data_IF_316410577046
#
_entry.id   IF_316410577046
#
_cell.length_a   1.000
_cell.length_b   1.000
_cell.length_c   1.000
_cell.angle_alpha   90.00
_cell.angle_beta   90.00
_cell.angle_gamma   90.00
#
_symmetry.space_group_name_H-M   'P 1'
#
loop_
_entity.id
_entity.type
_entity.pdbx_description
1 polymer ?
#
# COMPACT_ATOMS: atom_id res chain seq x y z
N UNK A 1 -29.88 -6.40 9.78
CA UNK A 1 -30.79 -6.61 8.71
C UNK A 1 -32.13 -6.42 9.12
N UNK A 2 -32.70 -7.65 9.94
CA UNK A 2 -34.06 -7.60 9.96
C UNK A 2 -34.68 -6.52 11.28
N UNK A 3 -33.69 -6.05 12.04
CA UNK A 3 -34.24 -4.99 12.93
C UNK A 3 -34.09 -3.43 12.30
N UNK A 4 -32.97 -3.08 10.97
CA UNK A 4 -32.76 -1.68 9.82
C UNK A 4 -34.66 -1.91 9.11
N UNK A 5 -34.80 -3.16 8.90
CA UNK A 5 -36.49 -3.21 7.83
C UNK A 5 -37.49 -3.01 9.00
N UNK A 6 -37.93 -3.59 10.19
CA UNK A 6 -38.36 -3.32 10.90
C UNK A 6 -38.87 -1.72 11.23
N UNK A 7 -37.44 -1.33 11.55
CA UNK A 7 -37.72 0.41 11.79
C UNK A 7 -38.16 1.20 10.64
N UNK A 8 -37.61 1.01 9.43
CA UNK A 8 -37.92 1.61 8.26
C UNK A 8 -39.65 1.51 7.94
N UNK A 9 -40.52 0.06 8.34
CA UNK A 9 -41.72 -0.37 7.95
C UNK A 9 -42.65 -0.41 8.74
N UNK A 10 -41.59 0.39 10.01
CA UNK A 10 -43.17 0.61 11.17
C UNK A 10 -43.85 1.56 10.88
N UNK A 11 -45.20 1.35 11.25
CA UNK A 11 -46.37 2.51 11.42
C UNK A 11 -45.57 3.63 12.62
N UNK A 12 -46.01 5.13 12.08
CA UNK A 12 -45.84 6.15 13.11
C UNK A 12 -46.48 5.73 14.06
N UNK A 13 -45.88 6.53 15.50
CA UNK A 13 -46.55 6.21 16.71
C UNK A 13 -47.71 6.50 17.09
N UNK A 14 -48.28 7.48 16.24
CA UNK A 14 -49.64 7.64 16.15
C UNK A 14 -51.02 6.87 15.60
N UNK A 15 -50.40 6.21 14.36
CA UNK A 15 -50.78 5.07 13.44
C UNK A 15 -51.39 3.94 14.44
N UNK A 16 -49.81 3.25 15.46
CA UNK A 16 -49.77 2.40 16.15
C UNK A 16 -50.79 2.86 17.94
N UNK A 17 -51.27 3.88 18.23
CA UNK A 17 -52.13 3.88 18.87
C UNK A 17 -53.79 3.94 18.09
N UNK A 18 -53.52 4.36 17.20
CA UNK A 18 -55.08 4.32 16.89
C UNK A 18 -55.10 2.95 16.33
N UNK A 19 -54.74 2.23 16.33
CA UNK A 19 -54.75 0.99 16.11
C UNK A 19 -54.54 -0.20 17.25
N UNK A 20 -54.27 0.61 18.58
CA UNK A 20 -54.34 -0.38 19.87
C UNK A 20 -55.81 -0.11 19.99
N UNK A 21 -56.86 0.79 19.78
CA UNK A 21 -57.99 1.21 19.86
C UNK A 21 -58.76 -0.37 19.48
N UNK A 22 -58.16 -0.90 18.49
CA UNK A 22 -59.06 -1.74 17.61
C UNK A 22 -58.72 -3.18 17.91
N UNK A 23 -58.18 -3.59 18.93
CA UNK A 23 -57.86 -4.86 19.48
C UNK A 23 -59.28 -5.53 19.94
N UNK A 24 -60.38 -5.34 20.01
CA UNK A 24 -61.63 -6.12 19.39
C UNK A 24 -62.01 -6.43 19.00
N UNK A 25 -61.73 -5.93 17.10
CA UNK A 25 -61.63 -6.57 16.34
C UNK A 25 -60.75 -6.89 15.36
N UNK A 26 -59.60 -7.43 16.27
CA UNK A 26 -58.22 -7.96 16.03
C UNK A 26 -58.76 -9.19 14.77
N UNK A 27 -59.26 -10.36 14.46
CA UNK A 27 -59.87 -11.13 13.86
C UNK A 27 -60.23 -10.73 12.57
N UNK A 28 -60.95 -9.37 12.49
CA UNK A 28 -61.78 -9.02 11.76
C UNK A 28 -60.71 -8.22 10.30
N UNK A 29 -59.17 -7.76 11.01
CA UNK A 29 -58.25 -6.83 10.57
C UNK A 29 -57.85 -7.45 9.48
N UNK A 30 -56.79 -6.75 8.23
CA UNK A 30 -56.08 -7.15 7.54
C UNK A 30 -54.45 -7.56 8.47
N UNK A 31 -53.86 -8.41 7.88
CA UNK A 31 -52.61 -8.78 8.28
C UNK A 31 -51.71 -7.97 8.65
N UNK A 32 -51.42 -6.76 7.88
CA UNK A 32 -50.47 -5.77 8.22
C UNK A 32 -51.20 -4.53 9.43
N UNK A 33 -52.40 -4.77 9.56
CA UNK A 33 -53.62 -3.92 10.97
C UNK A 33 -53.21 -4.73 11.86
N UNK A 34 -53.34 -5.78 12.02
CA UNK A 34 -52.86 -7.46 12.96
C UNK A 34 -51.61 -7.35 13.62
N UNK A 35 -51.01 -6.70 12.39
CA UNK A 35 -49.24 -6.77 12.90
C UNK A 35 -49.11 -5.39 13.65
N UNK A 36 -49.84 -4.24 13.31
CA UNK A 36 -49.70 -2.84 13.61
C UNK A 36 -50.09 -2.96 15.54
N UNK A 37 -51.55 -3.51 15.80
CA UNK A 37 -52.03 -3.89 16.97
C UNK A 37 -50.77 -4.65 17.38
N UNK A 38 -50.23 -5.65 17.32
CA UNK A 38 -49.48 -6.67 18.02
C UNK A 38 -47.66 -5.95 18.71
N UNK A 39 -47.59 -5.32 17.53
CA UNK A 39 -46.69 -3.91 18.22
C UNK A 39 -47.02 -2.82 18.71
N UNK A 40 -47.86 -2.08 19.06
CA UNK A 40 -48.43 -1.40 19.66
C UNK A 40 -48.58 -2.07 20.97
N UNK A 41 -48.58 -2.76 21.49
CA UNK A 41 -48.51 -3.56 22.68
C UNK A 41 -46.78 -3.36 22.89
N UNK A 42 -45.90 -3.10 22.20
CA UNK A 42 -44.43 -3.35 22.79
C UNK A 42 -44.36 -1.73 23.59
N UNK A 43 -44.10 -1.76 24.88
CA UNK A 43 -44.24 -0.22 25.47
C UNK A 43 -42.45 0.39 24.69
N UNK A 44 -42.58 1.56 24.31
CA UNK A 44 -40.84 2.23 23.47
C UNK A 44 -40.78 1.93 22.43
N UNK A 45 -41.52 0.85 21.55
CA UNK A 45 -41.03 0.42 20.78
C UNK A 45 -40.13 0.65 20.14
N UNK A 46 -40.00 2.47 19.39
CA UNK A 46 -38.98 2.61 18.55
C UNK A 46 -37.72 2.68 19.52
N UNK A 47 -37.55 3.71 20.45
CA UNK A 47 -36.29 3.03 21.15
C UNK A 47 -35.88 1.96 21.81
N UNK A 48 -36.46 0.51 21.92
CA UNK A 48 -36.38 -0.42 21.75
C UNK A 48 -35.60 -0.92 20.45
N UNK A 49 -36.43 -0.89 19.26
CA UNK A 49 -35.67 -1.01 18.10
C UNK A 49 -34.10 -0.69 17.84
N UNK A 50 -34.40 1.00 18.13
CA UNK A 50 -33.18 1.49 17.95
C UNK A 50 -31.84 1.18 18.91
N UNK A 51 -32.53 0.95 19.97
CA UNK A 51 -31.20 0.26 21.21
C UNK A 51 -30.35 -0.89 20.56
N UNK A 52 -31.58 -2.00 20.17
CA UNK A 52 -31.24 -3.57 19.02
C UNK A 52 -30.84 -3.40 18.04
N UNK A 53 -30.61 -2.51 17.34
CA UNK A 53 -29.94 -2.00 15.85
C UNK A 53 -28.69 -1.33 16.32
N UNK A 54 -28.65 -0.33 17.17
CA UNK A 54 -27.44 0.16 18.22
C UNK A 54 -26.19 -1.27 18.39
N UNK A 55 -26.74 -2.06 19.06
CA UNK A 55 -26.39 -3.26 19.90
C UNK A 55 -25.50 -4.08 19.00
N UNK A 56 -26.61 -4.24 17.91
CA UNK A 56 -26.23 -5.25 16.88
C UNK A 56 -24.93 -4.67 15.92
N UNK A 57 -25.26 -3.33 15.59
CA UNK A 57 -23.48 -2.76 15.07
C UNK A 57 -22.80 -1.93 15.77
N UNK A 58 -22.46 -2.23 16.84
CA UNK A 58 -21.61 -1.63 17.71
C UNK A 58 -20.23 -2.19 17.68
N UNK A 59 -20.30 -3.39 17.62
CA UNK A 59 -18.97 -4.27 17.51
C UNK A 59 -18.02 -4.06 16.04
N UNK A 60 -19.43 -3.93 14.85
CA UNK A 60 -18.57 -3.50 13.73
C UNK A 60 -18.36 -2.04 13.49
N UNK A 61 -18.94 -1.16 14.26
CA UNK A 61 -18.67 0.34 14.73
C UNK A 61 -17.34 0.37 15.19
N UNK A 62 -16.90 -0.82 15.96
CA UNK A 62 -15.31 -0.18 16.99
C UNK A 62 -14.45 -1.05 15.40
N UNK A 63 -14.68 -2.32 15.03
CA UNK A 63 -14.04 -2.91 14.26
C UNK A 63 -13.82 -1.71 13.20
N UNK A 64 -14.49 -1.05 12.56
CA UNK A 64 -14.24 0.33 11.79
C UNK A 64 -13.03 1.50 12.05
N UNK A 65 -13.56 1.77 13.16
CA UNK A 65 -12.63 2.78 13.71
C UNK A 65 -11.53 2.56 14.23
N UNK A 66 -11.11 1.38 15.21
CA UNK A 66 -10.29 1.17 15.67
C UNK A 66 -9.37 0.55 14.95
N UNK A 67 -8.62 0.28 13.41
CA UNK A 67 -7.77 -0.12 12.84
C UNK A 67 -7.71 0.91 11.73
N UNK A 68 -8.01 2.17 12.15
CA UNK A 68 -7.56 3.51 11.49
C UNK A 68 -6.55 4.66 12.59
N UNK A 69 -7.36 4.13 13.88
CA UNK A 69 -6.15 4.63 14.90
C UNK A 69 -5.37 3.91 15.15
N UNK A 70 -5.34 2.68 15.15
CA UNK A 70 -4.00 1.89 14.88
C UNK A 70 -2.87 2.17 13.97
N UNK A 71 -3.38 2.62 12.77
CA UNK A 71 -2.71 2.60 11.35
C UNK A 71 -1.64 4.30 11.78
N UNK A 72 -2.79 4.82 11.93
CA UNK A 72 -2.15 6.44 11.70
C UNK A 72 -1.16 6.71 13.13
N UNK A 73 -1.37 5.82 14.23
CA UNK A 73 -1.03 6.16 15.61
C UNK A 73 0.72 5.18 15.15
N UNK A 74 0.36 4.15 14.18
CA UNK A 74 2.06 3.70 14.00
C UNK A 74 3.02 4.42 13.03
N UNK A 75 1.87 4.92 12.05
CA UNK A 75 2.29 5.68 11.31
C UNK A 75 3.20 6.78 11.89
N UNK A 76 3.11 7.24 13.05
CA UNK A 76 3.61 8.49 13.53
C UNK A 76 4.30 8.42 14.64
N UNK A 77 4.48 6.57 14.95
CA UNK A 77 6.02 6.85 15.74
C UNK A 77 7.06 6.19 14.88
N UNK A 78 6.52 5.08 13.74
CA UNK A 78 7.20 5.13 12.37
C UNK A 78 8.09 5.86 11.73
N UNK A 79 7.19 7.52 11.69
CA UNK A 79 7.92 8.65 11.32
C UNK A 79 8.83 8.87 11.52
N UNK A 80 9.04 9.42 13.39
CA UNK A 80 9.76 9.78 14.33
C UNK A 80 11.10 8.69 14.75
N UNK A 81 10.31 7.71 14.52
CA UNK A 81 11.36 6.52 15.04
C UNK A 81 12.78 6.09 14.12
N UNK A 82 12.57 6.07 12.86
CA UNK A 82 12.75 5.68 11.57
C UNK A 82 14.41 6.38 11.90
N UNK A 83 15.09 5.90 11.75
CA UNK A 83 16.59 5.97 11.88
C UNK A 83 17.05 6.24 9.82
N UNK A 84 16.82 5.46 9.18
CA UNK A 84 16.89 5.11 8.00
C UNK A 84 16.19 6.20 7.28
N UNK A 85 15.03 6.81 7.54
CA UNK A 85 14.57 8.04 7.16
C UNK A 85 14.92 9.19 7.38
N UNK A 86 15.80 9.57 8.90
CA UNK A 86 16.37 10.54 9.55
C UNK A 86 17.68 10.79 8.64
N UNK A 87 18.40 9.41 8.24
CA UNK A 87 19.48 9.81 7.50
C UNK A 87 19.62 10.48 6.06
N UNK A 88 18.14 9.80 5.43
CA UNK A 88 17.45 10.07 3.87
C UNK A 88 17.60 11.64 4.17
N UNK A 89 16.76 12.52 5.23
CA UNK A 89 16.74 13.73 5.33
C UNK A 89 18.16 14.80 5.08
N UNK A 90 19.02 13.84 5.93
CA UNK A 90 20.03 14.62 5.98
C UNK A 90 21.02 14.30 4.73
N UNK A 91 20.73 13.48 3.82
CA UNK A 91 20.93 13.49 2.23
C UNK A 91 20.48 14.60 1.85
N UNK A 92 19.24 14.58 1.96
CA UNK A 92 18.87 15.66 0.70
C UNK A 92 19.54 17.00 1.35
N UNK A 93 19.34 16.97 2.73
CA UNK A 93 19.83 18.39 2.73
C UNK A 93 21.20 18.75 2.55
N UNK A 94 22.14 18.09 2.64
CA UNK A 94 23.32 17.82 2.42
C UNK A 94 23.39 17.86 0.63
N UNK A 95 22.92 17.51 -0.23
CA UNK A 95 22.43 17.15 -1.29
C UNK A 95 22.03 19.00 -1.91
N UNK A 96 21.12 19.05 -1.19
CA UNK A 96 20.11 20.62 -1.19
C UNK A 96 21.17 21.39 -1.41
N UNK A 97 22.04 21.74 -0.10
CA UNK A 97 22.83 22.63 0.38
C UNK A 97 24.08 23.03 -0.78
N UNK A 98 24.52 21.46 -1.29
CA UNK A 98 25.56 21.47 -2.18
C UNK A 98 25.28 22.44 -3.57
N UNK A 99 23.85 21.85 -3.99
CA UNK A 99 23.74 22.25 -5.35
C UNK A 99 23.11 23.90 -5.27
N UNK A 100 22.64 24.28 -3.84
CA UNK A 100 22.14 25.47 -4.04
C UNK A 100 23.22 26.76 -3.71
N UNK A 101 24.24 26.41 -3.64
CA UNK A 101 25.64 27.37 -2.83
C UNK A 101 25.50 28.76 -4.44
N UNK A 102 26.16 29.68 -3.51
CA UNK A 102 25.78 30.98 -4.15
C UNK A 102 24.11 31.54 -3.91
N UNK A 103 23.48 30.63 -4.00
CA UNK A 103 22.10 31.24 -4.00
C UNK A 103 21.51 32.24 -2.56
N UNK A 104 20.04 32.53 -2.67
CA UNK A 104 19.99 32.44 -0.75
C UNK A 104 19.47 31.57 -0.62
N UNK A 105 19.41 30.24 -1.01
CA UNK A 105 18.88 28.98 -0.21
C UNK A 105 20.45 28.21 -0.13
N UNK A 106 21.63 29.25 -0.02
CA UNK A 106 22.47 28.27 0.65
C UNK A 106 22.26 27.74 2.08
N UNK A 107 23.55 26.81 2.33
CA UNK A 107 23.71 26.81 3.81
C UNK A 107 22.31 26.71 5.13
N UNK A 108 21.57 26.27 4.71
CA UNK A 108 19.91 25.83 5.17
C UNK A 108 20.50 24.88 6.33
N UNK A 109 19.55 24.90 7.39
CA UNK A 109 19.63 24.22 8.56
C UNK A 109 18.93 23.07 8.43
N UNK A 110 17.44 23.36 7.41
CA UNK A 110 16.55 22.61 7.33
C UNK A 110 16.08 22.74 6.08
N UNK A 111 14.59 22.12 5.83
CA UNK A 111 13.66 22.00 4.61
C UNK A 111 12.33 21.73 4.57
N UNK A 112 11.54 22.09 4.45
CA UNK A 112 9.96 21.65 4.51
C UNK A 112 9.86 20.14 3.83
N UNK A 113 9.20 19.15 4.39
CA UNK A 113 9.01 18.15 4.00
C UNK A 113 8.31 17.74 3.05
N UNK A 114 7.52 18.56 2.69
CA UNK A 114 6.56 18.67 1.09
C UNK A 114 7.54 19.11 0.19
N UNK A 115 8.99 19.26 0.31
CA UNK A 115 9.76 19.34 -0.90
C UNK A 115 10.13 18.58 -1.03
N UNK A 116 10.13 17.23 -0.44
CA UNK A 116 10.50 16.00 -0.84
C UNK A 116 9.93 15.38 -2.31
N UNK A 117 8.55 15.69 -2.42
CA UNK A 117 8.14 15.87 -3.43
C UNK A 117 8.33 16.14 -5.11
N UNK A 118 9.24 17.17 -4.94
CA UNK A 118 9.31 18.11 -5.85
C UNK A 118 10.92 17.79 -6.22
N UNK A 119 11.54 16.58 -5.92
CA UNK A 119 12.80 16.31 -5.77
C UNK A 119 12.95 15.54 -7.37
N UNK A 120 11.84 15.05 -7.72
CA UNK A 120 11.47 14.44 -9.26
C UNK A 120 11.51 15.76 -10.44
N UNK A 121 11.46 16.81 -9.93
CA UNK A 121 11.34 18.06 -10.89
C UNK A 121 12.55 18.47 -11.03
N UNK A 122 13.48 18.39 -10.64
CA UNK A 122 14.61 18.81 -11.00
C UNK A 122 15.38 17.45 -11.94
N UNK A 123 15.52 18.02 -12.97
CA UNK A 123 16.37 17.14 -13.68
C UNK A 123 17.82 16.88 -14.25
N UNK A 124 18.68 16.52 -14.62
CA UNK A 124 19.85 16.17 -15.35
C UNK A 124 19.52 17.39 -16.50
N UNK A 125 21.04 17.44 -16.84
CA UNK A 125 21.85 18.57 -18.01
C UNK A 125 21.30 17.86 -19.09
N UNK A 126 21.25 16.44 -19.25
CA UNK A 126 20.43 15.58 -20.70
C UNK A 126 19.08 15.09 -20.06
N UNK A 127 18.43 15.39 -19.25
CA UNK A 127 17.04 15.53 -19.07
C UNK A 127 16.73 14.03 -18.91
N UNK A 128 17.29 12.85 -19.01
CA UNK A 128 17.12 11.71 -18.51
C UNK A 128 16.87 11.38 -17.22
N UNK A 129 17.65 11.99 -16.19
CA UNK A 129 17.44 11.50 -14.85
C UNK A 129 16.84 12.93 -13.97
N UNK A 130 16.57 12.47 -12.66
CA UNK A 130 16.20 13.58 -12.18
C UNK A 130 17.12 13.30 -10.66
N UNK A 131 16.91 14.67 -9.75
CA UNK A 131 17.80 14.67 -8.58
C UNK A 131 17.04 13.15 -7.31
N UNK A 132 15.57 12.70 -7.39
CA UNK A 132 15.22 11.65 -7.08
C UNK A 132 16.23 10.50 -7.40
N UNK A 133 16.14 10.55 -9.00
CA UNK A 133 16.84 9.00 -9.00
C UNK A 133 17.98 9.22 -8.94
N UNK A 134 18.91 10.15 -8.56
CA UNK A 134 20.45 10.38 -8.23
C UNK A 134 20.72 9.90 -6.74
N UNK A 135 19.47 10.53 -5.70
CA UNK A 135 19.43 10.42 -4.29
C UNK A 135 19.38 9.03 -4.32
N UNK A 136 17.96 8.26 -5.21
CA UNK A 136 18.36 6.51 -5.16
C UNK A 136 19.50 6.09 -5.22
N UNK A 137 20.12 5.91 -6.13
CA UNK A 137 21.25 5.64 -6.67
C UNK A 137 22.48 5.76 -5.50
N UNK A 138 22.62 7.25 -4.92
CA UNK A 138 23.68 7.33 -3.92
C UNK A 138 23.43 6.72 -2.98
N UNK A 139 21.73 6.72 -2.43
CA UNK A 139 21.73 5.51 -1.25
C UNK A 139 21.89 3.86 -1.67
N UNK A 140 21.70 3.18 -3.00
CA UNK A 140 21.99 1.81 -3.63
C UNK A 140 23.74 1.80 -3.15
N UNK A 141 24.10 2.77 -4.02
CA UNK A 141 25.79 2.84 -3.76
C UNK A 141 26.13 2.83 -2.01
N UNK A 142 26.36 3.90 -1.45
CA UNK A 142 26.95 4.55 -0.46
C UNK A 142 25.62 3.99 0.67
N UNK A 143 24.92 4.09 0.82
CA UNK A 143 24.16 3.87 2.12
C UNK A 143 23.06 3.16 2.32
N UNK A 144 23.01 1.85 2.12
CA UNK A 144 22.38 1.09 1.79
C UNK A 144 20.94 0.71 2.62
N UNK A 145 21.39 1.15 4.32
CA UNK A 145 20.80 1.11 5.63
C UNK A 145 19.59 2.20 5.05
N UNK A 146 19.93 3.55 4.60
CA UNK A 146 18.77 4.34 3.90
C UNK A 146 17.26 3.90 3.59
N UNK A 147 18.04 2.89 2.52
CA UNK A 147 16.64 2.23 1.73
C UNK A 147 15.87 1.70 2.55
N UNK A 148 15.94 0.94 3.77
CA UNK A 148 14.63 0.28 4.94
C UNK A 148 14.27 1.70 5.06
N UNK A 149 13.78 2.58 4.93
CA UNK A 149 13.01 3.29 5.18
C UNK A 149 11.96 3.27 4.45
N UNK A 150 11.72 2.72 3.61
CA UNK A 150 10.49 2.35 3.09
C UNK A 150 10.10 1.35 3.72
N UNK A 151 10.36 0.55 4.04
CA UNK A 151 9.50 -0.76 5.09
C UNK A 151 9.60 0.18 6.34
N UNK A 152 10.42 0.57 7.37
CA UNK A 152 9.98 1.63 8.51
C UNK A 152 8.91 2.35 8.40
N UNK A 153 8.39 2.89 7.39
CA UNK A 153 7.34 3.50 7.53
C UNK A 153 5.99 2.53 6.43
N UNK A 154 5.95 1.23 6.62
CA UNK A 154 5.05 0.67 5.93
C UNK A 154 3.71 0.96 6.45
N UNK A 155 3.24 1.70 7.37
CA UNK A 155 1.32 1.76 7.62
C UNK A 155 1.35 3.37 7.23
N UNK A 156 2.11 3.92 6.51
CA UNK A 156 1.77 5.31 5.83
C UNK A 156 0.99 5.27 4.68
N UNK A 157 0.94 4.01 3.56
CA UNK A 157 -0.07 3.68 2.92
C UNK A 157 -1.78 3.67 3.51
N UNK A 158 -2.17 3.11 4.66
CA UNK A 158 -3.34 3.13 5.21
C UNK A 158 -3.27 4.17 5.67
N UNK A 159 -2.35 4.82 7.17
CA UNK A 159 -2.49 5.98 7.42
C UNK A 159 -2.93 7.61 6.25
N UNK A 160 -2.18 7.68 5.57
CA UNK A 160 -2.71 8.77 4.66
C UNK A 160 -3.91 8.67 3.72
N UNK A 161 -4.92 7.17 3.83
CA UNK A 161 -6.32 7.23 3.31
C UNK A 161 -7.16 7.66 4.65
N UNK A 162 -7.13 7.39 5.52
CA UNK A 162 -8.05 7.79 6.96
C UNK A 162 -7.94 9.11 7.00
N UNK A 163 -9.19 9.27 7.27
CA UNK A 163 -10.19 10.89 7.30
C UNK A 163 -9.74 11.17 9.10
N UNK A 164 -9.00 12.37 9.35
CA UNK A 164 -9.42 12.47 10.98
C UNK A 164 -10.70 12.83 11.27
N UNK A 165 -11.26 14.03 10.32
CA UNK A 165 -12.75 14.34 10.50
C UNK A 165 -14.04 13.20 10.70
N UNK A 166 -13.59 12.37 9.89
CA UNK A 166 -14.77 11.16 10.10
C UNK A 166 -14.53 10.68 10.99
N UNK A 167 -13.86 10.16 11.55
CA UNK A 167 -13.17 9.36 12.64
C UNK A 167 -13.66 10.11 13.99
N UNK A 168 -13.60 11.26 13.92
CA UNK A 168 -13.92 12.22 14.98
C UNK A 168 -15.04 11.94 15.20
N UNK A 169 -15.89 12.21 14.05
CA UNK A 169 -17.43 12.10 14.02
C UNK A 169 -17.89 11.00 14.34
N UNK A 170 -17.36 9.88 13.97
CA UNK A 170 -18.01 8.29 14.14
C UNK A 170 -17.94 7.85 15.77
N UNK A 171 -16.26 8.49 16.26
CA UNK A 171 -16.24 8.39 17.65
C UNK A 171 -17.70 9.35 18.31
N UNK A 172 -17.69 10.38 17.85
CA UNK A 172 -18.59 11.32 18.77
C UNK A 172 -20.13 10.75 18.76
N UNK A 173 -20.61 9.70 17.66
CA UNK A 173 -21.81 9.47 17.06
C UNK A 173 -22.19 8.33 17.87
N UNK A 174 -20.77 7.64 18.36
CA UNK A 174 -20.99 6.39 18.87
C UNK A 174 -21.39 6.27 20.50
N UNK A 175 -20.50 7.85 20.60
CA UNK A 175 -20.57 8.09 22.05
C UNK A 175 -21.97 8.46 22.04
N UNK A 176 -22.50 9.36 21.93
CA UNK A 176 -24.18 10.29 21.77
C UNK A 176 -24.88 9.05 21.94
N UNK A 177 -24.61 7.83 20.94
CA UNK A 177 -25.72 6.54 20.55
C UNK A 177 -25.53 6.32 22.37
N UNK A 178 -24.44 5.96 23.01
CA UNK A 178 -24.21 5.04 23.97
C UNK A 178 -24.91 5.57 25.25
N UNK A 179 -24.50 7.51 25.15
CA UNK A 179 -25.05 8.19 26.23
C UNK A 179 -26.69 8.31 26.11
N UNK A 180 -26.95 8.32 25.35
CA UNK A 180 -28.87 7.92 24.79
C UNK A 180 -29.70 6.80 25.25
N UNK A 181 -28.57 5.69 25.01
CA UNK A 181 -28.74 4.53 25.47
C UNK A 181 -29.11 3.89 26.84
N UNK A 182 -28.09 4.64 27.19
CA UNK A 182 -27.91 4.44 28.71
C UNK A 182 -29.13 5.72 29.90
N UNK A 183 -29.05 6.56 29.44
CA UNK A 183 -30.67 7.70 29.75
C UNK A 183 -31.72 6.75 29.77
N UNK A 184 -31.91 6.20 28.56
CA UNK A 184 -33.69 5.71 28.23
C UNK A 184 -33.30 4.54 28.64
N UNK A 185 -32.44 3.76 29.13
CA UNK A 185 -32.90 2.32 30.23
C UNK A 185 -33.19 2.84 31.44
N UNK A 186 -32.65 4.31 31.99
CA UNK A 186 -33.08 4.90 33.20
C UNK A 186 -34.49 5.19 33.37
N UNK A 187 -34.81 5.14 31.72
CA UNK A 187 -36.73 5.42 32.36
C UNK A 187 -37.33 4.64 31.47
N UNK A 188 -36.54 3.05 31.41
CA UNK A 188 -37.47 2.31 30.80
C UNK A 188 -38.37 1.68 31.89
N UNK A 189 -39.71 1.76 32.36
CA UNK A 189 -40.73 0.84 32.95
C UNK A 189 -40.28 -0.43 33.71
N UNK A 190 -40.67 -1.15 34.40
CA UNK A 190 -40.26 -2.29 35.49
C UNK A 190 -41.09 -3.43 34.04
N UNK A 191 -39.84 -4.35 33.48
CA UNK A 191 -41.08 -5.57 32.99
C UNK A 191 -42.37 -5.48 33.51
N UNK A 192 -43.49 -5.87 32.83
CA UNK A 192 -44.64 -5.85 33.24
C UNK A 192 -44.79 -8.06 32.95
N UNK A 193 -43.76 -8.11 31.86
CA UNK A 193 -43.95 -9.64 30.91
C UNK A 193 -42.41 -10.68 31.52
N UNK A 194 -42.67 -11.54 32.43
CA UNK A 194 -41.31 -12.24 32.36
C UNK A 194 -40.72 -12.69 30.64
N UNK A 195 -41.33 -12.04 29.40
CA UNK A 195 -40.56 -12.34 28.53
C UNK A 195 -39.83 -11.22 28.10
N UNK A 196 -39.95 -10.09 28.77
CA UNK A 196 -39.32 -8.99 28.87
C UNK A 196 -38.07 -8.67 29.37
N UNK A 197 -36.90 -9.39 28.34
CA UNK A 197 -35.31 -9.18 29.52
C UNK A 197 -34.40 -7.79 28.86
N UNK A 198 -35.53 -6.73 27.87
CA UNK A 198 -34.46 -5.84 27.68
C UNK A 198 -33.56 -5.27 28.18
N UNK A 199 -34.22 -4.69 29.27
CA UNK A 199 -33.27 -3.99 30.50
C UNK A 199 -31.98 -4.66 30.89
N UNK A 200 -32.44 -6.25 30.64
CA UNK A 200 -31.49 -7.03 31.69
C UNK A 200 -30.33 -7.26 30.48
N UNK A 201 -30.46 -7.43 29.16
CA UNK A 201 -29.79 -7.95 28.18
C UNK A 201 -29.19 -6.72 27.45
N UNK A 202 -29.69 -5.96 27.71
CA UNK A 202 -28.97 -4.10 27.22
C UNK A 202 -28.11 -3.91 28.01
N UNK A 203 -26.94 -4.68 28.70
CA UNK A 203 -25.49 -4.19 29.42
C UNK A 203 -25.11 -3.11 28.47
N UNK A 204 -24.90 -2.38 29.37
CA UNK A 204 -23.73 -0.65 28.59
C UNK A 204 -22.70 -0.91 28.80
N UNK A 205 -22.31 -1.26 30.61
CA UNK A 205 -20.59 -1.38 30.66
C UNK A 205 -20.07 -1.94 29.54
N UNK A 206 -19.72 -2.99 28.73
CA UNK A 206 -19.38 -3.29 27.62
C UNK A 206 -18.85 -2.58 26.93
N UNK A 207 -19.90 -1.85 26.22
CA UNK A 207 -20.07 -0.67 25.27
C UNK A 207 -19.42 0.68 25.86
N UNK A 208 -19.49 0.99 26.91
CA UNK A 208 -18.90 2.11 27.76
C UNK A 208 -17.46 1.66 27.56
N UNK A 209 -16.90 1.20 28.14
CA UNK A 209 -15.62 0.57 28.36
C UNK A 209 -14.61 0.05 26.95
N UNK A 210 -15.54 -0.24 26.08
CA UNK A 210 -15.30 -0.31 24.71
C UNK A 210 -14.75 1.06 24.38
N UNK A 211 -15.85 2.32 24.43
CA UNK A 211 -15.51 3.27 23.69
C UNK A 211 -14.64 4.44 24.28
N UNK A 212 -14.58 4.24 25.67
CA UNK A 212 -13.58 4.99 26.63
C UNK A 212 -12.44 4.59 25.88
N UNK A 213 -11.95 3.41 25.69
CA UNK A 213 -10.59 2.65 25.13
C UNK A 213 -10.19 3.37 24.30
N UNK A 214 -11.29 3.16 23.15
CA UNK A 214 -11.43 3.97 21.69
C UNK A 214 -10.96 5.41 21.33
N UNK A 215 -11.43 6.16 22.62
CA UNK A 215 -11.80 7.47 22.60
C UNK A 215 -9.97 7.91 23.57
N UNK A 216 -9.60 6.85 24.34
CA UNK A 216 -7.94 7.11 24.82
C UNK A 216 -7.18 6.46 24.20
N UNK A 217 -7.47 5.56 22.86
CA UNK A 217 -6.21 5.93 21.87
C UNK A 217 -6.50 6.72 20.77
N UNK A 218 -7.92 7.44 20.37
CA UNK A 218 -7.76 8.30 19.59
C UNK A 218 -7.38 10.03 20.27
N UNK A 219 -6.85 10.17 21.10
CA UNK A 219 -6.37 11.10 22.12
C UNK A 219 -5.15 10.77 22.09
N UNK A 220 -4.39 9.42 22.23
CA UNK A 220 -3.04 9.78 22.10
C UNK A 220 -2.64 9.37 20.63
N UNK A 221 -3.38 9.37 19.78
CA UNK A 221 -2.96 8.95 18.20
C UNK A 221 -3.21 10.85 17.85
N UNK A 222 -4.04 11.81 18.53
CA UNK A 222 -3.60 13.33 18.53
C UNK A 222 -2.38 13.78 19.00
N UNK A 223 -1.96 13.22 20.03
CA UNK A 223 -0.92 13.45 20.54
C UNK A 223 0.47 12.97 19.88
N UNK A 224 0.55 11.90 19.43
CA UNK A 224 1.67 11.52 18.87
C UNK A 224 1.67 12.38 17.54
N UNK A 225 0.41 12.85 16.71
CA UNK A 225 0.50 13.31 15.48
C UNK A 225 1.33 14.92 15.93
N UNK A 226 1.01 15.87 17.12
CA UNK A 226 1.39 17.23 17.39
C UNK A 226 2.58 16.82 17.76
N UNK A 227 3.27 15.84 18.19
CA UNK A 227 4.43 15.71 18.89
C UNK A 227 5.54 15.48 17.12
N UNK A 228 4.80 14.37 16.32
CA UNK A 228 5.57 14.62 14.90
C UNK A 228 5.27 15.35 14.14
N UNK A 229 4.40 16.43 14.09
CA UNK A 229 4.57 18.16 13.31
C UNK A 229 5.19 18.70 14.34
N UNK A 230 5.43 19.18 15.65
CA UNK A 230 6.53 19.86 16.35
C UNK A 230 7.89 19.67 16.07
N UNK A 231 8.04 18.02 15.77
CA UNK A 231 9.68 17.48 15.64
C UNK A 231 10.29 17.69 14.26
N UNK A 232 9.04 17.70 13.09
CA UNK A 232 9.46 18.13 11.75
C UNK A 232 9.28 20.03 11.73
N UNK A 233 8.97 20.01 12.71
CA UNK A 233 8.79 21.94 12.42
C UNK A 233 7.53 22.12 11.58
N UNK A 234 6.51 21.76 11.69
CA UNK A 234 5.60 21.78 10.26
C UNK A 234 4.51 22.46 11.41
N UNK A 235 3.69 23.44 10.42
CA UNK A 235 2.51 24.40 10.83
C UNK A 235 1.25 23.65 10.74
N UNK A 236 0.65 23.37 11.77
CA UNK A 236 -0.80 22.72 11.71
C UNK A 236 -2.01 23.47 11.01
N UNK A 237 -1.30 24.88 11.20
CA UNK A 237 -2.69 26.17 10.61
C UNK A 237 -2.58 25.98 9.13
N UNK A 238 -1.38 25.13 8.47
CA UNK A 238 -0.70 25.49 7.01
C UNK A 238 -1.17 23.68 6.69
N UNK A 239 -0.52 22.70 6.93
CA UNK A 239 -0.71 21.97 6.57
C UNK A 239 -1.42 20.75 7.39
N UNK A 240 -2.78 20.16 6.52
CA UNK A 240 -3.06 19.08 7.75
C UNK A 240 -2.94 17.57 8.14
N UNK A 241 -2.83 16.68 8.88
CA UNK A 241 -2.23 15.49 8.99
C UNK A 241 -2.69 14.82 8.05
N UNK A 242 -3.40 14.94 7.08
CA UNK A 242 -3.82 13.50 6.40
C UNK A 242 -3.03 13.94 5.21
N UNK A 243 -2.61 15.42 4.61
CA UNK A 243 -2.55 15.84 3.45
C UNK A 243 -0.81 15.88 3.76
N UNK A 244 -0.22 15.70 5.42
CA UNK A 244 1.29 15.64 5.52
C UNK A 244 1.39 14.26 5.08
N UNK A 245 0.62 13.33 5.60
CA UNK A 245 0.74 11.80 5.58
C UNK A 245 0.37 11.18 3.81
N UNK A 246 -0.29 12.00 3.17
CA UNK A 246 -0.44 11.87 1.83
C UNK A 246 1.12 11.94 0.87
N UNK A 247 1.64 13.50 1.48
CA UNK A 247 2.85 13.98 0.91
C UNK A 247 3.96 13.29 0.69
N UNK A 248 3.83 12.44 2.41
CA UNK A 248 4.77 11.97 3.00
C UNK A 248 5.22 10.05 1.97
N UNK A 249 3.66 9.58 1.97
CA UNK A 249 3.45 8.52 1.23
C UNK A 249 3.47 8.51 -0.55
N UNK A 250 3.04 9.66 -1.16
CA UNK A 250 3.93 9.78 -2.22
C UNK A 250 5.10 10.04 -2.97
N UNK A 251 6.17 10.60 -1.78
CA UNK A 251 7.36 10.79 -1.64
C UNK A 251 7.98 9.09 -1.74
N UNK A 252 7.30 8.56 -0.67
CA UNK A 252 7.51 6.71 -0.64
C UNK A 252 7.51 6.06 -1.30
N UNK A 253 6.41 6.33 -2.42
CA UNK A 253 5.75 5.72 -3.79
C UNK A 253 7.02 5.98 -5.02
N UNK A 254 6.93 7.38 -4.84
CA UNK A 254 7.97 8.01 -5.84
C UNK A 254 9.59 7.53 -5.87
N UNK A 255 9.88 7.44 -4.49
CA UNK A 255 11.44 6.58 -4.36
C UNK A 255 11.31 5.56 -4.83
N UNK A 256 10.21 4.53 -4.24
CA UNK A 256 10.63 3.23 -4.62
C UNK A 256 10.34 3.05 -6.58
N UNK A 257 9.49 3.77 -7.25
CA UNK A 257 9.42 3.69 -8.66
C UNK A 257 11.00 4.34 -9.02
N UNK A 258 11.44 5.17 -8.30
CA UNK A 258 12.83 6.07 -9.23
C UNK A 258 13.83 4.56 -8.87
N UNK A 259 13.98 3.86 -7.92
CA UNK A 259 14.52 2.42 -7.64
C UNK A 259 14.22 1.74 -9.06
N UNK A 260 13.47 1.22 -9.04
CA UNK A 260 12.53 0.43 -10.31
C UNK A 260 13.29 0.95 -11.37
N UNK A 261 13.12 2.16 -11.46
CA UNK A 261 13.62 2.79 -12.35
C UNK A 261 15.24 2.84 -13.18
N UNK A 262 15.72 3.09 -11.92
CA UNK A 262 17.16 3.08 -11.89
C UNK A 262 17.96 1.24 -12.25
N UNK A 263 17.26 0.70 -11.75
CA UNK A 263 17.18 -0.91 -11.97
C UNK A 263 17.51 -1.02 -13.37
N UNK A 264 16.04 -1.22 -13.88
CA UNK A 264 15.68 -1.05 -15.43
C UNK A 264 16.92 -0.20 -16.09
N UNK A 265 17.43 0.92 -15.86
CA UNK A 265 18.10 2.09 -16.64
C UNK A 265 19.75 1.13 -16.49
N UNK A 266 20.29 0.75 -15.27
CA UNK A 266 21.24 0.34 -15.32
C UNK A 266 21.51 -1.49 -15.98
N UNK A 267 20.22 -1.92 -16.04
CA UNK A 267 20.43 -2.91 -16.72
C UNK A 267 20.46 -2.92 -18.19
N UNK A 268 19.67 -1.75 -19.03
CA UNK A 268 19.89 -1.14 -20.68
C UNK A 268 20.95 -0.68 -20.34
N UNK A 269 21.90 -0.08 -19.82
CA UNK A 269 22.79 0.32 -19.99
C UNK A 269 23.89 -0.92 -20.58
N UNK A 270 24.10 -1.98 -19.19
CA UNK A 270 25.17 -3.14 -19.55
C UNK A 270 24.57 -4.46 -20.64
N UNK A 271 23.49 -4.16 -20.99
CA UNK A 271 22.69 -4.79 -22.43
C UNK A 271 23.57 -3.91 -23.80
N UNK A 272 23.25 -2.85 -23.39
CA UNK A 272 24.27 -1.94 -24.63
C UNK A 272 25.33 -2.37 -24.58
N UNK A 273 26.27 -1.84 -23.44
CA UNK A 273 27.94 -1.96 -23.47
C UNK A 273 28.23 -3.55 -24.15
N UNK A 274 27.20 -4.26 -23.47
CA UNK A 274 28.03 -6.19 -23.91
C UNK A 274 27.49 -5.87 -25.60
N UNK A 275 26.55 -5.32 -25.83
CA UNK A 275 25.84 -4.89 -27.50
C UNK A 275 27.19 -4.42 -28.28
N UNK A 276 27.67 -3.41 -27.57
CA UNK A 276 28.85 -2.22 -27.95
C UNK A 276 29.95 -3.27 -28.44
N UNK A 277 30.72 -4.20 -27.50
CA UNK A 277 32.02 -4.90 -27.18
C UNK A 277 32.00 -5.87 -28.06
N UNK A 278 30.32 -6.94 -28.15
CA UNK A 278 30.51 -7.85 -29.72
C UNK A 278 30.17 -7.35 -31.04
N UNK A 279 29.98 -6.06 -31.44
CA UNK A 279 29.87 -4.97 -32.78
C UNK A 279 31.38 -5.37 -32.67
N UNK A 280 32.18 -4.14 -31.85
CA UNK A 280 33.62 -4.16 -32.32
C UNK A 280 34.31 -5.37 -32.48
N UNK A 281 34.11 -6.03 -31.57
CA UNK A 281 34.82 -7.22 -31.62
C UNK A 281 34.48 -8.34 -32.86
N UNK A 282 33.69 -8.28 -33.26
CA UNK A 282 33.02 -9.01 -34.53
C UNK A 282 33.81 -8.17 -36.12
N UNK A 283 33.81 -6.89 -35.69
CA UNK A 283 33.85 -5.53 -36.94
C UNK A 283 35.63 -6.07 -36.78
N UNK A 284 36.50 -6.37 -35.96
CA UNK A 284 37.31 -6.62 -35.46
C UNK A 284 37.79 -7.77 -36.57
N UNK A 285 37.20 -8.70 -36.05
CA UNK A 285 37.51 -10.40 -37.03
C UNK A 285 37.38 -10.17 -38.13
N UNK A 286 36.44 -9.43 -38.48
CA UNK A 286 35.97 -9.14 -39.55
C UNK A 286 37.11 -8.36 -40.94
N UNK A 287 37.64 -7.61 -39.94
CA UNK A 287 39.19 -7.15 -40.78
C UNK A 287 40.01 -7.74 -40.96
N UNK A 288 40.42 -8.60 -39.83
CA UNK A 288 41.35 -9.28 -39.75
C UNK A 288 41.23 -10.56 -41.06
N UNK A 289 40.19 -11.10 -40.99
CA UNK A 289 40.00 -12.27 -42.18
C UNK A 289 39.94 -11.28 -43.42
N UNK A 290 39.40 -10.08 -43.59
CA UNK A 290 39.64 -9.84 -44.81
C UNK A 290 41.47 -9.11 -44.97
N UNK A 291 41.78 -8.71 -44.09
CA UNK A 291 43.50 -8.54 -44.11
C UNK A 291 43.96 -10.01 -45.23
N UNK A 292 43.44 -10.69 -44.27
CA UNK A 292 44.13 -11.93 -44.49
C UNK A 292 44.22 -12.68 -45.51
N UNK A 293 42.65 -12.14 -46.14
CA UNK A 293 42.60 -12.51 -47.47
C UNK A 293 43.30 -11.79 -48.36
N UNK A 294 43.15 -10.87 -48.35
CA UNK A 294 44.27 -9.63 -49.36
C UNK A 294 45.63 -9.84 -49.09
N UNK A 295 46.24 -10.47 -47.71
CA UNK A 295 48.07 -10.92 -47.85
C UNK A 295 48.02 -12.45 -48.57
N UNK A 296 47.02 -12.92 -48.45
CA UNK A 296 46.89 -13.94 -49.44
C UNK A 296 46.93 -13.93 -51.14
N UNK A 297 45.73 -13.10 -51.59
CA UNK A 297 46.09 -12.60 -53.20
C UNK A 297 47.13 -12.03 -53.36
N UNK A 298 47.85 -11.08 -52.69
CA UNK A 298 49.05 -10.39 -53.22
C UNK A 298 50.22 -10.58 -52.97
N UNK A 299 50.64 -11.81 -51.81
CA UNK A 299 51.47 -13.01 -52.14
C UNK A 299 51.62 -13.83 -53.54
N UNK A 300 50.50 -13.64 -53.78
CA UNK A 300 50.40 -14.52 -55.31
C UNK A 300 50.03 -13.87 -56.61
N UNK A 301 50.67 -12.78 -56.53
CA UNK A 301 50.51 -11.46 -57.85
C UNK A 301 51.75 -11.18 -57.93
N UNK A 302 53.10 -11.36 -57.32
CA UNK A 302 54.58 -10.62 -57.86
C UNK A 302 55.36 -12.09 -58.26
N UNK A 303 54.78 -12.77 -58.32
CA UNK A 303 55.83 -13.96 -59.73
C UNK A 303 54.93 -14.75 -60.24
N UNK A 304 55.24 -14.46 -61.74
CA UNK A 304 54.95 -15.51 -62.70
C UNK A 304 53.08 -16.19 -62.71
N UNK A 305 52.47 -15.72 -63.86
CA UNK A 305 51.36 -15.62 -64.08
C UNK A 305 50.86 -17.67 -64.52
N UNK A 306 52.02 -18.34 -64.19
CA UNK A 306 51.63 -19.62 -64.59
C UNK A 306 51.64 -20.59 -62.94
N UNK A 307 51.14 -20.19 -62.11
CA UNK A 307 51.66 -20.53 -60.78
C UNK A 307 50.06 -20.85 -59.86
N UNK A 308 49.12 -19.53 -60.37
CA UNK A 308 48.22 -18.94 -59.28
C UNK A 308 47.51 -20.35 -59.27
N UNK A 309 46.63 -21.19 -60.42
CA UNK A 309 45.83 -21.69 -59.99
C UNK A 309 46.24 -23.54 -59.10
N UNK A 310 47.53 -23.75 -59.44
CA UNK A 310 48.05 -25.00 -58.65
C UNK A 310 48.18 -24.70 -57.22
N UNK A 311 48.60 -23.74 -56.73
CA UNK A 311 49.06 -22.59 -55.57
C UNK A 311 47.30 -22.80 -54.98
N UNK A 312 46.51 -22.66 -55.81
CA UNK A 312 44.22 -22.48 -55.05
C UNK A 312 44.24 -23.59 -54.78
N UNK A 313 44.34 -24.45 -55.94
CA UNK A 313 44.77 -26.10 -55.70
C UNK A 313 44.63 -26.77 -54.47
N UNK A 314 46.04 -25.92 -53.91
CA UNK A 314 46.70 -26.74 -52.58
C UNK A 314 46.50 -26.39 -51.67
N UNK A 315 45.89 -24.69 -51.48
CA UNK A 315 45.43 -24.08 -50.58
C UNK A 315 43.98 -24.80 -50.32
N UNK A 316 43.30 -25.07 -51.35
CA UNK A 316 41.67 -25.98 -51.32
C UNK A 316 42.11 -27.09 -50.51
N UNK A 317 43.18 -28.14 -50.92
CA UNK A 317 43.53 -29.68 -50.50
C UNK A 317 43.92 -29.70 -49.11
N UNK A 318 44.93 -28.38 -48.80
CA UNK A 318 45.78 -28.94 -47.69
C UNK A 318 44.74 -28.00 -46.37
N UNK A 319 43.60 -27.97 -47.28
CA UNK A 319 42.18 -27.15 -45.67
C UNK A 319 42.98 -25.97 -45.32
N UNK A 320 43.60 -25.36 -45.75
CA UNK A 320 44.19 -23.47 -45.24
C UNK A 320 42.98 -22.85 -45.54
N UNK A 321 42.52 -22.90 -46.85
CA UNK A 321 41.47 -22.17 -47.44
C UNK A 321 40.66 -21.88 -46.09
N UNK A 322 39.83 -22.97 -45.57
CA UNK A 322 38.62 -22.92 -44.71
C UNK A 322 39.01 -23.26 -43.19
N UNK A 323 39.81 -23.10 -42.34
CA UNK A 323 40.11 -23.39 -41.13
C UNK A 323 39.29 -22.51 -40.25
N UNK A 324 38.83 -21.19 -40.42
CA UNK A 324 38.45 -20.38 -39.35
C UNK A 324 36.88 -20.23 -38.97
N UNK A 325 36.15 -21.84 -39.29
CA UNK A 325 34.99 -22.05 -39.25
C UNK A 325 34.73 -22.40 -37.95
N UNK A 326 35.44 -23.05 -37.50
CA UNK A 326 35.09 -24.11 -36.44
C UNK A 326 35.61 -23.62 -34.76
N UNK A 327 36.21 -22.26 -34.15
CA UNK A 327 36.22 -22.22 -33.21
C UNK A 327 34.76 -21.36 -32.45
N UNK A 328 33.63 -22.49 -31.83
CA UNK A 328 32.73 -21.79 -31.15
C UNK A 328 33.32 -21.73 -29.24
N UNK A 329 33.61 -20.41 -28.86
CA UNK A 329 33.61 -19.52 -28.04
C UNK A 329 33.08 -20.38 -26.58
N UNK A 330 33.28 -20.98 -25.73
CA UNK A 330 32.59 -21.43 -24.21
C UNK A 330 31.49 -19.57 -23.76
N UNK A 331 30.54 -19.79 -23.50
CA UNK A 331 30.11 -18.82 -23.03
C UNK A 331 30.66 -18.10 -21.29
N UNK A 332 30.97 -17.32 -20.62
CA UNK A 332 31.41 -16.96 -19.30
C UNK A 332 30.02 -17.19 -18.62
N UNK A 333 29.84 -17.94 -17.55
CA UNK A 333 28.91 -17.78 -16.48
C UNK A 333 29.34 -16.80 -16.10
N UNK A 334 28.73 -15.98 -15.63
CA UNK A 334 28.92 -14.46 -14.65
C UNK A 334 28.22 -14.42 -13.77
N UNK A 335 29.31 -14.32 -12.56
CA UNK A 335 28.40 -14.86 -11.37
C UNK A 335 27.88 -13.66 -10.38
N UNK A 336 27.84 -12.51 -11.44
CA UNK A 336 27.32 -10.93 -10.86
C UNK A 336 25.88 -11.01 -10.79
N UNK A 337 24.94 -12.57 -10.67
CA UNK A 337 23.38 -11.90 -11.08
C UNK A 337 22.77 -12.15 -9.43
N UNK A 338 24.00 -12.67 -8.39
CA UNK A 338 23.29 -13.26 -7.41
C UNK A 338 22.98 -12.10 -5.89
N UNK A 339 24.16 -10.93 -6.20
CA UNK A 339 23.37 -9.82 -5.58
C UNK A 339 22.32 -9.53 -5.49
N UNK A 340 21.84 -8.90 -7.09
CA UNK A 340 21.03 -8.37 -8.09
C UNK A 340 19.70 -8.60 -7.79
N UNK A 341 19.88 -10.37 -7.55
CA UNK A 341 18.27 -10.84 -7.30
C UNK A 341 17.97 -10.68 -5.85
N UNK A 342 18.59 -10.22 -4.79
CA UNK A 342 18.48 -10.36 -3.40
C UNK A 342 17.97 -9.26 -3.07
N UNK A 343 18.47 -8.22 -3.90
CA UNK A 343 17.54 -6.40 -4.09
C UNK A 343 16.63 -6.75 -4.53
N UNK A 344 16.47 -7.24 -5.86
CA UNK A 344 14.97 -7.07 -6.35
C UNK A 344 13.98 -8.26 -5.83
N UNK A 345 14.55 -9.06 -5.33
CA UNK A 345 13.67 -9.94 -4.04
C UNK A 345 12.71 -9.05 -2.80
N UNK A 346 13.69 -8.34 -1.99
CA UNK A 346 13.25 -7.15 -1.27
C UNK A 346 13.03 -5.67 -1.80
N UNK A 347 12.69 -5.47 -2.80
CA UNK A 347 12.30 -4.13 -3.45
C UNK A 347 10.89 -4.81 -4.39
N UNK A 348 10.56 -6.10 -4.70
CA UNK A 348 9.55 -6.23 -5.52
C UNK A 348 8.79 -7.00 -4.81
N UNK A 349 9.24 -6.94 -3.01
CA UNK A 349 8.17 -7.89 -1.69
C UNK A 349 6.99 -6.43 -1.95
N UNK A 350 6.05 -6.40 -2.44
CA UNK A 350 4.77 -5.69 -1.83
C UNK A 350 4.22 -6.88 -2.07
N UNK A 351 3.09 -7.30 -1.12
CA UNK A 351 2.56 -8.43 -0.71
C UNK A 351 1.35 -7.52 -1.75
N UNK A 352 1.06 -7.92 -3.27
CA UNK A 352 -0.60 -7.66 -3.85
C UNK A 352 -1.14 -8.43 -2.96
N UNK A 353 -2.14 -7.67 -1.92
CA UNK A 353 -3.54 -8.70 -1.62
C UNK A 353 -3.98 -9.47 -1.24
N UNK A 354 -2.68 -10.82 -1.04
CA UNK A 354 -3.29 -12.08 -0.91
C UNK A 354 -2.20 -12.57 0.11
N UNK A 355 -1.93 -11.86 1.14
CA UNK A 355 -0.71 -12.10 2.40
C UNK A 355 -2.10 -11.82 3.53
N UNK A 356 -3.07 -11.50 3.67
CA UNK A 356 -4.03 -10.85 4.32
C UNK A 356 -5.04 -11.58 5.04
N UNK A 357 -4.79 -13.33 4.89
CA UNK A 357 -5.53 -14.30 5.06
C UNK A 357 -4.70 -15.38 6.32
N UNK A 358 -4.10 -14.53 7.33
CA UNK A 358 -3.61 -15.58 8.26
C UNK A 358 -3.89 -14.93 9.57
N UNK A 359 -5.31 -14.83 9.85
CA UNK A 359 -5.42 -15.05 11.68
C UNK A 359 -7.04 -15.62 11.65
N UNK A 360 -6.77 -16.61 11.98
CA UNK A 360 -8.30 -17.79 13.25
C UNK A 360 -9.57 -16.94 12.84
N UNK A 361 -10.04 -16.93 11.97
CA UNK A 361 -11.37 -16.55 11.33
C UNK A 361 -12.35 -17.47 10.59
N UNK A 362 -11.23 -18.05 9.84
CA UNK A 362 -12.13 -19.17 8.07
C UNK A 362 -12.13 -20.56 8.59
N UNK A 363 -12.14 -21.13 9.67
CA UNK A 363 -12.03 -22.52 10.00
C UNK A 363 -13.48 -22.84 10.01
N UNK A 364 -14.27 -21.60 10.90
CA UNK A 364 -15.81 -21.69 10.76
C UNK A 364 -16.68 -21.97 9.77
N UNK A 365 -15.93 -21.07 8.69
CA UNK A 365 -16.45 -20.52 7.24
C UNK A 365 -16.68 -21.76 6.18
N UNK A 366 -15.29 -22.28 6.40
CA UNK A 366 -14.79 -23.41 5.61
C UNK A 366 -16.02 -24.93 6.14
N UNK A 367 -16.43 -25.07 7.04
CA UNK A 367 -16.43 -25.82 8.12
C UNK A 367 -18.28 -25.59 7.84
N UNK A 368 -18.88 -25.06 7.69
CA UNK A 368 -20.25 -24.56 7.39
C UNK A 368 -20.80 -25.20 6.11
N UNK A 369 -19.84 -24.54 4.86
CA UNK A 369 -20.29 -24.38 3.22
C UNK A 369 -19.67 -26.42 2.70
N UNK A 370 -18.71 -26.89 3.45
CA UNK A 370 -19.06 -28.08 3.04
C UNK A 370 -19.92 -28.90 3.79
N UNK A 371 -20.84 -28.72 4.32
CA UNK A 371 -21.88 -29.87 4.42
C UNK A 371 -23.63 -29.43 3.33
N UNK A 372 -23.45 -28.75 2.60
CA UNK A 372 -24.09 -27.96 1.51
C UNK A 372 -23.91 -28.78 -0.13
N UNK A 373 -22.86 -29.11 0.21
CA UNK A 373 -22.25 -29.65 -1.35
C UNK A 373 -22.19 -31.16 -1.76
N UNK A 374 -22.99 -31.83 -0.92
CA UNK A 374 -22.76 -33.41 -0.23
C UNK A 374 -24.36 -34.09 -0.47
N UNK A 375 -25.33 -32.97 -1.32
CA UNK A 375 -27.10 -33.45 -1.28
C UNK A 375 -27.42 -33.29 -2.64
N UNK A 376 -26.15 -33.41 -3.31
CA UNK A 376 -26.62 -33.28 -5.23
C UNK A 376 -25.74 -34.07 -5.19
N UNK A 377 -25.90 -35.26 -5.03
CA UNK A 377 -25.57 -36.17 -6.32
C UNK A 377 -25.62 -37.18 -5.16
N UNK A 378 -26.94 -37.74 -5.30
CA UNK A 378 -27.97 -39.65 -5.67
C UNK A 378 -29.02 -39.10 -5.61
#
# INVERSE_FOLDING_TARGET
RQSYNLIKHLPEQEQLNTLSKLKSEYNNLSEPEQFGIVMSNVKRLQTRLSAILFKLQFEEQVNNIKPDIMAVSAACEEIKKSKSFRKLLELVLLIGNYMNAGSRNAQTFGFNLSSLCKLKDTKSADQKTTLLHFLVEICEEKYPDVLNFTEDLQHLDKASKVSAENLEKNLKQMERQLQQLEKDLKIFPPPDDIHDKFVTKMSISFGQEHCQKLTRMHENMEKLYQNVMGYYAIDLKKVSVEEFLTDLNNFRTMFLQAAKENIRRKEAEEKQRRARIAKEKAEKEKLERQQKKKRLLEMKTEGDETGVMDSLLEALQSGAAFRDRRKRTPRPKGEYYTLMKTLSKSIVSFPSLEAFCKCESWVLFCFLNMKALKSAEF
#
